data_IF_674422821863
#
_entry.id   IF_674422821863
#
_cell.length_a   1.000
_cell.length_b   1.000
_cell.length_c   1.000
_cell.angle_alpha   90.00
_cell.angle_beta   90.00
_cell.angle_gamma   90.00
#
_symmetry.space_group_name_H-M   'P 1'
#
loop_
_entity.id
_entity.type
_entity.pdbx_description
1 polymer ?
#
# COMPACT_ATOMS: atom_id res chain seq x y z
N UNK A 1 -0.90 14.89 28.58
CA UNK A 1 0.05 13.80 28.20
C UNK A 1 -0.40 13.32 26.99
N UNK A 2 0.16 13.74 25.58
CA UNK A 2 0.31 12.53 24.78
C UNK A 2 0.70 11.14 24.49
N UNK A 3 0.44 10.27 24.08
CA UNK A 3 0.87 9.05 24.17
C UNK A 3 2.34 8.84 23.35
N UNK A 4 3.10 7.65 24.21
CA UNK A 4 4.44 7.67 23.24
C UNK A 4 4.15 6.84 22.30
N UNK A 5 3.59 5.80 22.55
CA UNK A 5 2.94 5.08 21.23
C UNK A 5 2.00 4.82 20.69
N UNK A 6 1.27 5.65 19.44
CA UNK A 6 0.27 5.49 18.86
C UNK A 6 0.49 5.73 17.53
N UNK A 7 -0.41 5.64 16.50
CA UNK A 7 -1.01 6.06 15.10
C UNK A 7 0.55 4.90 14.26
N UNK A 8 0.13 3.71 15.09
CA UNK A 8 1.47 2.53 13.71
C UNK A 8 0.48 1.61 13.61
N UNK A 9 1.13 1.08 12.19
CA UNK A 9 0.45 -0.27 11.98
C UNK A 9 1.92 -0.76 11.31
N UNK A 10 2.15 -1.50 11.44
CA UNK A 10 3.40 -2.63 11.79
C UNK A 10 3.16 -3.74 10.84
N UNK A 11 3.70 -3.92 9.99
CA UNK A 11 3.23 -5.19 8.70
C UNK A 11 5.02 -5.78 8.84
N UNK A 12 4.40 -7.20 8.62
CA UNK A 12 5.44 -8.44 8.51
C UNK A 12 4.75 -9.31 7.53
N UNK A 13 5.99 -9.47 6.79
CA UNK A 13 5.90 -10.65 5.88
C UNK A 13 4.92 -12.14 5.71
N UNK A 14 6.01 -12.00 7.09
CA UNK A 14 5.48 -13.76 7.88
C UNK A 14 5.22 -13.97 9.03
N UNK A 15 4.60 -14.67 9.76
CA UNK A 15 4.30 -15.13 10.92
C UNK A 15 5.93 -15.12 11.98
N UNK A 16 6.07 -14.57 12.97
CA UNK A 16 7.44 -14.62 13.66
C UNK A 16 7.63 -15.90 14.05
N UNK A 17 9.08 -16.06 13.55
CA UNK A 17 9.57 -17.82 13.59
C UNK A 17 9.51 -18.09 12.41
N UNK A 18 8.88 -17.68 11.37
CA UNK A 18 8.48 -18.67 10.14
C UNK A 18 9.15 -17.68 9.08
N UNK A 19 9.71 -18.33 7.90
CA UNK A 19 10.45 -17.76 6.46
C UNK A 19 9.45 -17.14 5.44
N UNK A 20 9.89 -16.24 5.06
CA UNK A 20 9.43 -14.99 3.62
C UNK A 20 10.05 -15.63 3.01
N UNK A 21 8.74 -15.69 1.45
CA UNK A 21 9.80 -16.57 0.31
C UNK A 21 9.69 -15.79 -0.81
N UNK A 22 10.78 -15.66 -1.52
CA UNK A 22 11.57 -14.97 -2.56
C UNK A 22 11.68 -15.60 -3.76
N UNK A 23 11.45 -14.93 -5.18
CA UNK A 23 11.25 -15.29 -6.22
C UNK A 23 12.63 -14.78 -6.72
N UNK A 24 13.54 -15.18 -7.33
CA UNK A 24 14.50 -14.92 -8.25
C UNK A 24 14.78 -13.53 -8.68
N UNK A 25 13.43 -13.69 -9.79
CA UNK A 25 12.98 -12.27 -10.69
C UNK A 25 12.30 -11.52 -9.82
N UNK A 26 11.13 -11.81 -9.14
CA UNK A 26 9.81 -10.75 -8.82
C UNK A 26 10.04 -10.51 -7.38
N UNK A 27 11.18 -10.95 -7.09
CA UNK A 27 11.61 -10.20 -5.53
C UNK A 27 10.50 -11.22 -4.36
N UNK A 28 10.00 -10.37 -3.60
CA UNK A 28 9.49 -11.70 -2.24
C UNK A 28 8.30 -11.17 -2.42
N UNK A 29 7.49 -12.45 -2.63
CA UNK A 29 6.19 -12.66 -3.00
C UNK A 29 5.52 -11.64 -1.43
N UNK A 30 5.36 -11.43 -0.43
CA UNK A 30 4.90 -10.10 0.72
C UNK A 30 5.26 -8.54 -0.62
N UNK A 31 6.54 -8.00 -0.78
CA UNK A 31 6.24 -6.87 -0.75
C UNK A 31 5.79 -6.67 -2.65
N UNK A 32 6.18 -7.80 -3.82
CA UNK A 32 5.39 -7.91 -4.78
C UNK A 32 4.05 -7.82 -4.86
N UNK A 33 3.60 -8.68 -4.18
CA UNK A 33 2.04 -8.22 -3.62
C UNK A 33 1.54 -6.95 -3.01
N UNK A 34 2.26 -6.27 -2.19
CA UNK A 34 2.19 -5.16 -1.46
C UNK A 34 2.08 -4.07 -2.76
N UNK A 35 3.12 -4.12 -3.27
CA UNK A 35 3.37 -3.31 -4.85
C UNK A 35 1.87 -3.42 -5.84
N UNK A 36 0.97 -4.64 -6.03
CA UNK A 36 0.42 -4.79 -7.09
C UNK A 36 -1.05 -4.11 -6.34
N UNK A 37 -1.18 -4.72 -4.87
CA UNK A 37 -2.28 -3.77 -4.20
C UNK A 37 -2.41 -2.47 -4.11
N UNK A 38 -1.68 -1.73 -3.44
CA UNK A 38 -1.23 -0.35 -3.39
C UNK A 38 -1.62 0.23 -4.88
N UNK A 39 -1.45 -0.08 -6.16
CA UNK A 39 -1.38 -0.20 -7.46
C UNK A 39 -2.86 0.00 -8.08
N UNK A 40 -2.95 -1.39 -7.47
CA UNK A 40 -4.82 -0.75 -7.61
C UNK A 40 -5.49 -0.63 -6.83
N UNK A 41 -5.49 -0.47 -5.71
CA UNK A 41 -6.48 0.05 -4.65
C UNK A 41 -6.13 0.93 -3.53
N UNK A 42 -4.98 1.89 -3.82
CA UNK A 42 -4.78 2.74 -3.19
C UNK A 42 -5.35 4.07 -3.03
N UNK A 43 -6.54 4.28 -4.36
CA UNK A 43 -7.03 5.13 -4.50
C UNK A 43 -8.48 5.04 -3.59
N UNK A 44 -9.12 3.68 -3.30
CA UNK A 44 -10.28 3.64 -2.79
C UNK A 44 -10.29 2.70 -1.62
N UNK A 45 -9.38 2.09 -1.17
CA UNK A 45 -8.94 0.92 -0.26
C UNK A 45 -7.78 1.71 1.04
N UNK A 46 -8.46 1.52 2.21
CA UNK A 46 -7.75 1.86 3.52
C UNK A 46 -6.68 1.08 3.61
N UNK A 47 -5.45 1.21 4.10
CA UNK A 47 -4.31 0.33 4.30
C UNK A 47 -4.93 -0.97 5.05
N UNK A 48 -5.08 -0.90 6.19
CA UNK A 48 -5.03 -2.11 6.69
C UNK A 48 -6.38 -3.23 6.03
N UNK A 49 -6.94 -2.80 5.00
CA UNK A 49 -8.15 -3.77 4.11
C UNK A 49 -6.77 -3.76 3.05
N UNK A 50 -6.38 -3.19 2.55
CA UNK A 50 -5.05 -3.81 1.79
C UNK A 50 -4.35 -4.31 2.55
N UNK A 51 -3.75 -4.61 3.40
CA UNK A 51 -2.92 -5.68 3.96
C UNK A 51 -3.61 -7.33 4.43
N UNK A 52 -5.23 -6.92 4.21
CA UNK A 52 -6.09 -8.56 4.33
C UNK A 52 -6.29 -8.76 3.43
N UNK A 53 -5.96 -7.88 1.76
CA UNK A 53 -5.82 -8.29 0.77
C UNK A 53 -4.80 -9.39 0.17
N UNK A 54 -3.41 -8.81 0.69
CA UNK A 54 -2.26 -9.27 0.47
C UNK A 54 -1.90 -10.60 1.27
N UNK A 55 -2.75 -10.69 2.49
CA UNK A 55 -3.01 -11.84 3.29
C UNK A 55 -3.37 -13.02 2.41
N UNK A 56 -5.06 -12.74 2.18
CA UNK A 56 -5.62 -13.85 0.92
C UNK A 56 -4.88 -14.09 -0.03
N UNK A 57 -4.44 -12.84 -0.72
CA UNK A 57 -3.49 -13.58 -1.62
C UNK A 57 -2.45 -14.59 -1.41
N UNK A 58 -1.80 -14.64 -0.92
CA UNK A 58 -0.61 -14.89 0.12
C UNK A 58 -1.01 -16.55 0.32
N UNK A 59 -2.56 -16.53 1.26
CA UNK A 59 -2.64 -17.90 1.09
C UNK A 59 -3.21 -18.52 -0.24
N UNK A 60 -2.77 -18.19 -1.42
CA UNK A 60 -3.09 -18.85 -2.70
C UNK A 60 -1.98 -19.24 -2.96
N UNK A 61 -0.91 -19.04 -2.45
CA UNK A 61 0.38 -18.87 -3.06
C UNK A 61 1.26 -20.11 -2.56
N UNK A 62 2.34 -21.26 -3.29
CA UNK A 62 3.45 -21.97 -2.86
C UNK A 62 4.50 -22.15 -3.14
N UNK A 63 5.30 -22.71 -2.22
CA UNK A 63 6.93 -22.87 -3.47
C UNK A 63 6.83 -24.30 -3.91
N UNK A 64 7.74 -24.01 -4.47
CA UNK A 64 8.58 -25.84 -4.93
C UNK A 64 8.30 -26.92 -4.07
N UNK A 65 8.26 -25.97 -3.03
CA UNK A 65 8.81 -27.60 -1.56
C UNK A 65 6.75 -27.48 -1.19
N UNK A 66 6.17 -27.07 -1.43
CA UNK A 66 4.51 -27.21 -0.65
C UNK A 66 4.69 -25.88 0.44
N UNK A 67 5.76 -25.28 0.71
CA UNK A 67 5.10 -24.19 1.73
C UNK A 67 4.54 -23.20 1.54
N UNK A 68 4.08 -22.44 2.74
CA UNK A 68 3.00 -21.32 2.51
C UNK A 68 3.83 -20.70 3.04
N UNK A 69 3.04 -18.88 3.22
CA UNK A 69 2.89 -17.82 4.17
C UNK A 69 1.93 -17.06 4.13
N UNK A 70 1.87 -16.83 5.42
CA UNK A 70 0.85 -16.00 5.86
C UNK A 70 1.96 -14.76 6.65
N UNK A 71 0.82 -13.66 6.17
CA UNK A 71 1.74 -12.13 6.70
C UNK A 71 0.77 -11.74 8.22
N UNK A 72 1.43 -10.92 8.56
CA UNK A 72 0.60 -10.17 10.12
C UNK A 72 0.71 -8.93 10.39
N UNK A 73 -0.12 -8.05 10.70
CA UNK A 73 0.16 -6.69 10.92
C UNK A 73 -0.31 -6.59 12.05
N UNK A 74 0.86 -5.54 12.90
CA UNK A 74 -0.30 -4.65 14.28
C UNK A 74 -0.71 -3.67 14.04
N UNK A 75 -1.83 -3.12 14.74
CA UNK A 75 -2.33 -1.82 14.56
C UNK A 75 -2.17 -1.65 16.25
N UNK A 76 -0.93 -0.46 16.57
CA UNK A 76 -0.97 0.39 17.36
C UNK A 76 -1.82 1.94 17.76
N UNK A 77 -3.17 1.79 17.55
CA UNK A 77 -3.66 2.99 17.73
C UNK A 77 -4.01 3.44 16.69
N UNK A 78 -3.84 3.01 15.76
CA UNK A 78 -3.33 3.84 14.12
C UNK A 78 -5.30 3.64 13.66
N UNK A 79 -5.38 4.59 13.05
CA UNK A 79 -6.52 5.45 12.28
C UNK A 79 -6.74 4.92 10.83
N UNK A 80 -7.96 5.00 10.39
CA UNK A 80 -8.38 4.52 8.84
C UNK A 80 -7.20 5.63 8.03
N UNK A 81 -6.45 5.16 7.13
CA UNK A 81 -5.68 5.41 6.45
C UNK A 81 -5.75 5.10 4.77
N UNK A 82 -6.37 6.04 4.60
CA UNK A 82 -6.86 6.19 2.72
C UNK A 82 -5.01 7.23 2.28
N UNK A 83 -4.72 6.45 1.30
CA UNK A 83 -3.64 7.64 0.52
C UNK A 83 -3.79 8.60 -0.12
N UNK A 84 -4.79 8.47 -1.15
CA UNK A 84 -5.50 9.45 -1.90
C UNK A 84 -4.20 9.53 -2.89
N UNK A 85 -3.81 8.48 -3.98
CA UNK A 85 -2.67 9.29 -4.65
C UNK A 85 -3.18 10.20 -5.60
N UNK A 86 -2.24 10.78 -5.85
CA UNK A 86 -2.57 12.39 -7.06
C UNK A 86 -3.77 13.34 -6.60
N UNK A 87 -4.03 13.08 -5.68
CA UNK A 87 -4.57 14.31 -4.73
C UNK A 87 -4.59 14.90 -3.78
N UNK A 88 -4.57 16.15 -3.81
CA UNK A 88 -3.90 16.94 -2.62
C UNK A 88 -5.12 18.07 -2.01
N UNK A 89 -5.20 18.53 -0.90
CA UNK A 89 -5.63 20.05 -0.62
C UNK A 89 -4.37 21.23 -0.39
N UNK A 90 -4.77 22.36 -1.47
CA UNK A 90 -4.57 23.89 -1.98
C UNK A 90 -5.93 24.38 -1.33
N UNK A 91 -5.52 24.92 0.03
CA UNK A 91 -6.37 25.63 0.38
C UNK A 91 -7.99 25.03 0.41
N UNK A 92 -8.77 25.68 0.38
CA UNK A 92 -10.18 24.62 0.67
C UNK A 92 -10.66 23.63 -0.38
N UNK A 93 -9.92 23.71 -1.47
CA UNK A 93 -9.75 22.96 -2.41
C UNK A 93 -9.48 22.11 -3.03
N UNK A 94 -9.82 20.46 -3.25
CA UNK A 94 -9.33 19.64 -3.64
C UNK A 94 -8.93 19.28 -5.04
N UNK A 95 -7.49 19.27 -5.29
CA UNK A 95 -6.96 19.24 -6.51
C UNK A 95 -6.21 18.14 -7.06
N UNK A 96 -5.91 17.92 -8.21
CA UNK A 96 -5.74 16.96 -8.83
C UNK A 96 -4.06 17.14 -9.99
N UNK A 97 -3.01 16.26 -9.64
CA UNK A 97 -1.50 16.67 -10.20
C UNK A 97 -1.98 16.42 -11.69
N UNK A 98 -2.46 15.41 -12.47
CA UNK A 98 -2.71 14.95 -14.01
C UNK A 98 -3.50 16.31 -14.08
N UNK A 99 -4.40 17.40 -13.51
CA UNK A 99 -5.17 18.54 -14.21
C UNK A 99 -4.16 19.31 -13.65
N UNK A 100 -3.20 19.82 -13.28
CA UNK A 100 -2.40 21.21 -13.36
C UNK A 100 -1.47 20.81 -14.01
N UNK A 101 -0.95 19.76 -14.64
CA UNK A 101 -0.03 19.51 -15.79
C UNK A 101 -0.65 19.87 -16.69
N UNK A 102 -1.54 20.61 -17.11
CA UNK A 102 -1.84 21.09 -18.57
C UNK A 102 -1.28 22.43 -18.67
N UNK A 103 -0.13 22.31 -19.64
CA UNK A 103 0.54 23.98 -19.28
C UNK A 103 -0.53 24.52 -20.10
N UNK A 104 -0.48 26.00 -19.77
CA UNK A 104 -1.48 26.90 -20.07
C UNK A 104 -0.90 27.06 -21.99
N UNK A 105 -2.14 26.97 -23.17
CA UNK A 105 -1.53 27.22 -24.36
C UNK A 105 -1.49 28.54 -24.09
N UNK A 106 -0.66 29.16 -24.70
CA UNK A 106 -0.62 30.60 -25.17
C UNK A 106 -0.51 30.44 -26.44
N UNK A 107 -1.77 30.89 -26.53
CA UNK A 107 -2.17 31.26 -28.05
C UNK A 107 -1.98 32.62 -28.61
N UNK A 108 -1.23 32.85 -28.20
CA UNK A 108 -0.41 34.26 -29.00
C UNK A 108 0.41 34.40 -29.34
N UNK A 109 0.87 33.34 -30.40
CA UNK A 109 1.54 33.44 -31.33
C UNK A 109 1.20 33.56 -33.29
N UNK A 110 1.26 34.65 -32.99
CA UNK A 110 0.54 35.42 -34.32
C UNK A 110 1.86 35.43 -35.35
#
# INVERSE_FOLDING_TARGET
>A
MLRSCSDMLIAHSTLPGDASHRDVYLGTWYINLFCKYMMLRAHDTHLEDIFKLIDSELAHLRSAEYTMQTSMYTNIGFKTCYVHPGIYLDGNEIRRIDEDAVPEVNDNVA
#
